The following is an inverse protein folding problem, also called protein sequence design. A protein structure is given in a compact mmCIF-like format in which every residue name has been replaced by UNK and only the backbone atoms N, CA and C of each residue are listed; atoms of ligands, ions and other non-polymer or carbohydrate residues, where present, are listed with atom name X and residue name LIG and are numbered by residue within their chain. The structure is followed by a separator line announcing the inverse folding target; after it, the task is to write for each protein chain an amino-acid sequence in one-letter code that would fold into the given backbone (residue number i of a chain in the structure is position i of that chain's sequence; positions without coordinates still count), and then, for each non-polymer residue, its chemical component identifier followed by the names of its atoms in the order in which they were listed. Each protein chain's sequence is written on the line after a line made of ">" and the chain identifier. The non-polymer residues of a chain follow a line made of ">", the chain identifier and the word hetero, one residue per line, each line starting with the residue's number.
data_IF_558955415135
#
_entry.id   IF_558955415135
#
_cell.length_a   1.000
_cell.length_b   1.000
_cell.length_c   1.000
_cell.angle_alpha   90.00
_cell.angle_beta   90.00
_cell.angle_gamma   90.00
#
_symmetry.space_group_name_H-M   'P 1'
#
loop_
_entity.id
_entity.type
_entity.pdbx_description
1 polymer ?
#
# COMPACT_ATOMS: atom_id res chain seq x y z
N UNK A 1 -0.16 -3.28 -31.74
CA UNK A 1 -0.35 -3.07 -30.26
C UNK A 1 -1.72 -4.07 -29.96
N UNK A 2 -1.39 -5.01 -28.97
CA UNK A 2 -2.62 -6.26 -28.43
C UNK A 2 -3.35 -5.72 -27.85
N UNK A 3 -4.88 -6.22 -27.11
CA UNK A 3 -5.21 -5.15 -26.49
C UNK A 3 -4.75 -5.66 -24.95
N UNK A 4 -4.20 -4.84 -24.59
CA UNK A 4 -3.48 -4.99 -23.28
C UNK A 4 -4.34 -5.05 -22.05
N UNK A 5 -5.59 -4.61 -22.27
CA UNK A 5 -6.56 -4.70 -21.12
C UNK A 5 -7.53 -6.01 -21.38
N UNK A 6 -7.01 -6.81 -22.02
CA UNK A 6 -8.04 -7.93 -22.95
C UNK A 6 -8.03 -9.11 -21.06
N UNK A 7 -8.64 -9.29 -20.92
CA UNK A 7 -8.52 -10.44 -19.69
C UNK A 7 -8.28 -11.62 -21.01
N UNK A 8 -7.24 -12.70 -19.77
CA UNK A 8 -6.41 -13.77 -20.60
C UNK A 8 -6.60 -14.57 -19.12
N UNK A 9 -7.45 -15.99 -19.40
CA UNK A 9 -7.37 -17.39 -18.56
C UNK A 9 -8.29 -17.09 -17.44
N UNK A 10 -8.27 -17.94 -16.39
CA UNK A 10 -8.80 -18.29 -15.34
C UNK A 10 -8.65 -16.99 -14.21
N UNK A 11 -9.61 -16.87 -13.24
CA UNK A 11 -9.64 -16.02 -12.17
C UNK A 11 -8.18 -15.89 -11.16
N UNK A 12 -7.49 -15.29 -10.89
CA UNK A 12 -6.36 -15.40 -9.86
C UNK A 12 -7.05 -15.25 -8.48
N UNK A 13 -6.36 -15.72 -7.44
CA UNK A 13 -6.40 -15.84 -6.32
C UNK A 13 -7.72 -14.58 -5.55
N UNK A 14 -7.62 -13.83 -5.78
CA UNK A 14 -8.23 -12.56 -5.43
C UNK A 14 -9.52 -12.63 -6.21
N UNK A 15 -10.00 -13.16 -7.67
CA UNK A 15 -11.44 -13.20 -8.23
C UNK A 15 -11.33 -11.96 -8.99
N UNK A 16 -10.07 -11.45 -9.49
CA UNK A 16 -10.14 -11.04 -10.50
C UNK A 16 -9.92 -11.44 -12.03
N UNK A 17 -10.11 -10.35 -13.06
CA UNK A 17 -9.53 -11.19 -14.54
C UNK A 17 -7.95 -10.75 -14.92
N UNK A 18 -7.55 -11.56 -14.67
CA UNK A 18 -6.01 -11.61 -15.24
C UNK A 18 -5.91 -10.70 -15.92
N UNK A 19 -5.26 -9.93 -16.04
CA UNK A 19 -5.01 -8.99 -18.03
C UNK A 19 -3.56 -9.25 -18.51
N UNK A 20 -3.73 -9.35 -19.71
CA UNK A 20 -2.14 -9.29 -20.56
C UNK A 20 -1.39 -8.61 -19.87
N UNK A 21 -1.38 -7.45 -19.63
CA UNK A 21 -0.58 -6.87 -18.96
C UNK A 21 0.22 -6.87 -17.44
N UNK A 22 -0.75 -7.69 -16.79
CA UNK A 22 -0.15 -8.19 -15.32
C UNK A 22 0.52 -9.38 -15.62
N UNK A 23 0.07 -10.53 -16.39
CA UNK A 23 1.14 -11.57 -17.14
C UNK A 23 2.37 -10.85 -17.45
N UNK A 24 2.34 -9.93 -18.33
CA UNK A 24 3.70 -9.59 -18.96
C UNK A 24 4.64 -8.51 -18.03
N UNK A 25 3.85 -7.80 -17.00
CA UNK A 25 5.03 -7.48 -15.83
C UNK A 25 5.31 -8.56 -15.27
N UNK A 26 4.84 -9.24 -14.57
CA UNK A 26 5.05 -10.64 -13.96
C UNK A 26 6.51 -11.73 -14.36
N UNK A 27 6.66 -11.47 -15.79
CA UNK A 27 7.11 -12.53 -16.45
C UNK A 27 8.70 -11.83 -16.90
N UNK A 28 8.28 -10.41 -16.99
CA UNK A 28 9.68 -9.60 -16.65
C UNK A 28 10.38 -9.63 -15.40
N UNK A 29 9.86 -9.29 -14.39
CA UNK A 29 10.27 -9.06 -12.92
C UNK A 29 10.82 -10.45 -12.48
N UNK A 30 10.17 -11.55 -12.95
CA UNK A 30 10.72 -12.53 -12.35
C UNK A 30 12.06 -13.51 -13.50
N UNK A 31 11.98 -12.73 -14.55
CA UNK A 31 12.96 -13.03 -15.93
C UNK A 31 14.31 -12.17 -15.11
N UNK A 32 13.90 -11.36 -14.97
CA UNK A 32 15.12 -10.10 -14.22
C UNK A 32 15.93 -10.70 -12.62
N UNK A 33 14.98 -11.31 -12.30
CA UNK A 33 15.32 -12.07 -10.49
C UNK A 33 16.14 -13.27 -10.43
N UNK A 34 15.49 -13.97 -12.00
CA UNK A 34 16.39 -15.09 -12.39
C UNK A 34 17.72 -14.51 -12.97
N UNK A 35 17.60 -13.50 -14.00
CA UNK A 35 19.10 -13.26 -14.87
C UNK A 35 20.20 -12.50 -13.22
N UNK A 36 19.39 -11.75 -12.45
CA UNK A 36 20.26 -11.24 -11.04
C UNK A 36 21.30 -12.39 -10.56
N UNK A 37 21.09 -13.77 -10.87
CA UNK A 37 21.94 -14.75 -9.82
C UNK A 37 21.82 -14.58 -8.32
N UNK A 38 21.14 -13.43 -7.64
CA UNK A 38 21.55 -13.15 -6.24
C UNK A 38 20.17 -13.38 -5.63
N UNK A 39 18.75 -13.60 -6.41
CA UNK A 39 17.22 -13.89 -5.64
C UNK A 39 16.95 -15.91 -5.64
N UNK A 40 16.79 -15.86 -4.55
CA UNK A 40 16.62 -17.27 -4.13
C UNK A 40 14.99 -17.67 -4.18
N UNK A 41 13.93 -16.64 -3.86
CA UNK A 41 12.69 -17.34 -4.30
C UNK A 41 11.89 -15.86 -4.41
N UNK A 42 11.35 -16.14 -5.85
CA UNK A 42 10.62 -14.83 -5.88
C UNK A 42 8.87 -14.80 -5.90
N UNK A 43 8.33 -14.65 -4.75
CA UNK A 43 6.78 -14.29 -4.25
C UNK A 43 6.29 -12.91 -5.40
N UNK A 44 4.82 -13.57 -5.82
CA UNK A 44 4.04 -12.35 -6.51
C UNK A 44 2.80 -12.60 -6.22
N UNK A 45 1.81 -11.51 -6.52
CA UNK A 45 1.06 -11.57 -6.28
C UNK A 45 -0.12 -12.56 -7.61
N UNK A 46 0.60 -12.41 -8.66
CA UNK A 46 0.38 -13.23 -9.79
C UNK A 46 0.62 -14.90 -9.36
N UNK A 47 0.86 -15.24 -8.50
CA UNK A 47 1.72 -16.33 -8.46
C UNK A 47 1.24 -17.23 -7.37
N UNK A 48 0.60 -18.68 -7.04
CA UNK A 48 -0.16 -18.53 -6.02
C UNK A 48 1.03 -19.20 -4.62
N UNK A 49 1.99 -19.57 -5.33
CA UNK A 49 3.57 -20.33 -4.68
C UNK A 49 4.35 -18.91 -4.95
N UNK A 50 5.40 -19.31 -3.91
CA UNK A 50 6.53 -18.77 -4.35
C UNK A 50 7.67 -19.85 -5.26
N UNK A 51 8.29 -19.12 -6.41
CA UNK A 51 9.17 -19.10 -7.24
C UNK A 51 10.44 -19.62 -6.85
N UNK A 52 10.98 -21.04 -6.39
CA UNK A 52 12.04 -21.05 -6.06
C UNK A 52 13.33 -21.06 -7.34
N UNK A 53 14.26 -20.21 -7.25
CA UNK A 53 15.24 -19.76 -7.82
C UNK A 53 16.39 -20.39 -7.93
N UNK A 54 17.27 -20.30 -6.62
CA UNK A 54 18.27 -20.35 -5.88
C UNK A 54 18.67 -20.42 -4.44
N UNK A 55 18.62 -21.88 -4.36
CA UNK A 55 18.49 -22.12 -2.83
C UNK A 55 19.57 -21.36 -1.65
N UNK A 56 20.59 -21.50 -2.39
CA UNK A 56 21.57 -20.24 -1.94
C UNK A 56 22.02 -19.03 -1.92
N UNK A 57 20.95 -18.36 -2.72
CA UNK A 57 21.11 -16.87 -3.28
C UNK A 57 20.62 -15.89 -1.92
N UNK A 58 21.08 -14.77 -1.88
CA UNK A 58 20.90 -14.38 -0.42
C UNK A 58 19.40 -13.47 -0.32
N UNK A 59 19.00 -13.64 -1.47
CA UNK A 59 17.52 -12.20 -1.02
C UNK A 59 16.21 -12.84 -1.79
N UNK A 60 15.19 -12.41 -1.12
CA UNK A 60 14.07 -13.13 -1.23
C UNK A 60 13.29 -11.77 -2.33
N UNK A 61 12.64 -11.70 -3.36
CA UNK A 61 11.53 -10.69 -3.69
C UNK A 61 10.56 -11.22 -3.22
N UNK A 62 9.46 -9.55 -2.74
CA UNK A 62 8.00 -10.70 -2.88
C UNK A 62 7.59 -8.53 -4.09
N UNK A 63 6.57 -9.17 -4.59
CA UNK A 63 6.02 -8.19 -5.66
C UNK A 63 4.78 -7.82 -5.91
N UNK A 64 4.05 -7.09 -6.15
CA UNK A 64 3.03 -6.56 -7.61
C UNK A 64 3.51 -6.10 -8.09
N UNK A 65 3.34 -6.53 -9.58
CA UNK A 65 3.58 -6.51 -10.41
C UNK A 65 3.17 -5.33 -11.16
N UNK A 66 1.66 -5.38 -10.90
CA UNK A 66 1.23 -4.37 -11.25
C UNK A 66 -0.15 -3.62 -10.56
N UNK A 67 0.36 -2.96 -9.57
CA UNK A 67 -0.83 -2.23 -8.79
C UNK A 67 -1.77 -1.71 -9.30
N UNK A 68 -2.91 -1.62 -9.31
CA UNK A 68 -4.06 -0.50 -10.33
C UNK A 68 -4.81 -1.21 -11.36
N UNK A 69 -4.15 -2.57 -11.31
CA UNK A 69 -5.05 -3.03 -12.86
C UNK A 69 -5.99 -2.95 -13.50
N UNK A 70 -7.11 -2.86 -12.42
CA UNK A 70 -8.72 -1.98 -12.35
C UNK A 70 -8.25 -0.81 -13.52
N UNK A 71 -7.23 -0.15 -13.54
CA UNK A 71 -7.20 0.92 -13.80
C UNK A 71 -6.91 1.36 -15.22
N UNK A 72 -6.04 0.06 -15.68
CA UNK A 72 -5.22 -0.01 -16.83
C UNK A 72 -6.51 0.39 -18.36
N UNK A 73 -7.43 0.18 -18.47
CA UNK A 73 -8.76 0.39 -19.49
C UNK A 73 -9.03 1.92 -19.44
N UNK A 74 -8.82 2.56 -18.15
CA UNK A 74 -9.07 4.02 -18.64
C UNK A 74 -8.36 4.81 -18.13
N UNK A 75 -6.93 4.18 -18.59
CA UNK A 75 -5.73 5.01 -18.08
C UNK A 75 -5.36 5.70 -17.54
N UNK A 76 -5.27 5.46 -16.16
CA UNK A 76 -5.01 6.09 -15.05
C UNK A 76 -3.88 5.46 -14.82
N UNK A 77 -3.11 6.30 -13.73
CA UNK A 77 -1.89 5.57 -13.43
C UNK A 77 -2.09 4.59 -12.06
N UNK A 78 -0.75 3.34 -13.07
CA UNK A 78 -0.83 2.48 -12.13
C UNK A 78 1.14 2.02 -11.97
N UNK A 79 1.42 1.01 -11.21
CA UNK A 79 2.79 0.68 -10.86
C UNK A 79 3.19 -0.09 -10.49
N UNK A 80 4.48 -0.37 -9.71
CA UNK A 80 4.84 -1.85 -9.55
C UNK A 80 5.37 -1.72 -7.76
N UNK A 81 4.96 -2.63 -6.94
CA UNK A 81 5.69 -2.70 -5.28
C UNK A 81 6.61 -3.69 -5.17
N UNK A 82 7.82 -3.57 -4.85
CA UNK A 82 8.82 -4.14 -4.29
C UNK A 82 9.34 -4.14 -3.26
N UNK A 83 9.03 -5.39 -2.72
CA UNK A 83 9.92 -5.59 -1.40
C UNK A 83 11.15 -6.87 -1.49
N UNK A 84 12.47 -6.46 -1.08
CA UNK A 84 13.49 -7.30 -1.00
C UNK A 84 13.83 -7.45 0.97
N UNK A 85 13.67 -8.67 0.53
CA UNK A 85 13.96 -9.41 2.25
C UNK A 85 15.06 -10.27 1.83
N UNK A 86 16.28 -10.37 3.41
CA UNK A 86 16.80 -11.39 3.35
C UNK A 86 16.52 -12.87 3.20
N UNK A 87 16.89 -14.09 2.21
CA UNK A 87 16.98 -15.25 2.54
C UNK A 87 17.26 -16.26 4.13
N UNK A 88 16.04 -16.09 4.50
CA UNK A 88 16.06 -16.58 5.78
C UNK A 88 17.04 -18.40 5.60
N UNK A 89 17.22 -18.94 5.21
CA UNK A 89 17.14 -20.27 5.06
C UNK A 89 15.83 -21.10 5.28
N UNK A 90 16.15 -22.35 5.08
CA UNK A 90 14.76 -23.27 5.81
C UNK A 90 14.04 -23.44 4.43
N UNK A 91 12.53 -23.70 4.48
CA UNK A 91 11.75 -23.92 3.34
C UNK A 91 11.57 -22.35 2.87
N UNK A 92 11.78 -22.12 1.60
CA UNK A 92 11.81 -20.98 0.01
C UNK A 92 10.40 -20.90 0.29
N UNK A 93 9.06 -21.64 0.08
CA UNK A 93 7.94 -21.35 0.07
C UNK A 93 7.87 -20.20 1.31
N UNK A 94 7.77 -20.90 2.46
CA UNK A 94 7.53 -19.56 3.44
C UNK A 94 8.94 -18.32 3.34
N UNK A 95 9.69 -18.09 2.32
CA UNK A 95 10.53 -17.09 2.73
C UNK A 95 10.39 -16.05 2.74
N UNK A 96 9.14 -15.34 2.23
CA UNK A 96 8.67 -13.94 2.31
C UNK A 96 7.99 -13.80 3.36
N UNK A 97 7.63 -14.77 4.43
CA UNK A 97 6.29 -14.97 5.68
C UNK A 97 7.44 -14.15 6.82
N UNK A 98 8.35 -12.67 6.37
CA UNK A 98 8.70 -12.25 7.77
C UNK A 98 8.31 -10.75 7.59
N UNK A 99 8.72 -10.63 9.08
CA UNK A 99 8.17 -8.73 9.49
C UNK A 99 8.53 -8.10 8.70
N UNK A 100 7.63 -7.02 8.67
CA UNK A 100 8.02 -5.57 7.42
C UNK A 100 9.39 -5.28 7.93
N UNK A 101 9.74 -5.06 9.25
CA UNK A 101 11.20 -4.87 10.01
C UNK A 101 12.27 -5.14 9.16
N UNK A 102 11.78 -6.91 9.03
CA UNK A 102 13.06 -7.86 8.06
C UNK A 102 13.43 -6.91 6.61
N UNK A 103 12.54 -6.08 5.82
CA UNK A 103 13.24 -5.97 4.64
C UNK A 103 14.32 -4.84 4.80
N UNK A 104 15.30 -5.59 3.81
CA UNK A 104 16.51 -4.43 3.04
C UNK A 104 16.60 -3.48 2.25
N UNK A 105 15.25 -3.58 1.86
CA UNK A 105 15.26 -2.71 0.35
C UNK A 105 13.45 -2.71 0.39
N UNK A 106 12.74 -1.09 -0.03
CA UNK A 106 11.02 -1.61 -0.41
C UNK A 106 11.82 -0.35 -1.47
N UNK A 107 10.93 -0.89 -2.54
CA UNK A 107 10.63 0.20 -3.92
C UNK A 107 9.15 0.36 -4.44
N UNK A 108 8.55 1.14 -4.79
CA UNK A 108 7.72 1.51 -5.92
C UNK A 108 7.83 2.27 -6.76
N UNK A 109 7.37 1.74 -8.09
CA UNK A 109 7.09 2.38 -9.33
C UNK A 109 5.50 3.37 -9.23
N UNK A 110 5.66 4.53 -9.90
CA UNK A 110 4.17 5.08 -10.34
C UNK A 110 4.71 5.29 -12.38
N UNK A 111 3.64 4.73 -12.84
CA UNK A 111 3.98 4.71 -14.22
C UNK A 111 2.73 5.98 -14.54
N UNK A 112 2.73 6.90 -14.26
CA UNK A 112 1.63 8.37 -14.28
C UNK A 112 2.21 9.32 -15.51
N UNK A 113 2.01 10.01 -15.97
CA UNK A 113 2.67 11.29 -16.57
C UNK A 113 4.07 11.35 -16.88
N UNK A 114 4.87 10.94 -15.98
CA UNK A 114 6.45 10.51 -15.64
C UNK A 114 6.31 9.23 -14.81
N UNK A 115 7.04 8.74 -15.38
CA UNK A 115 7.63 7.07 -14.37
C UNK A 115 8.67 7.64 -13.54
N UNK A 116 8.44 7.70 -12.34
CA UNK A 116 8.66 7.89 -10.91
C UNK A 116 9.01 6.64 -10.01
N UNK A 117 10.30 6.36 -9.15
CA UNK A 117 10.70 5.01 -8.31
C UNK A 117 11.04 5.91 -7.12
N UNK A 118 10.37 5.35 -5.94
CA UNK A 118 10.85 5.52 -4.68
C UNK A 118 11.54 4.92 -4.00
N UNK A 119 12.55 4.85 -3.24
CA UNK A 119 13.18 3.74 -3.38
C UNK A 119 13.82 4.01 -1.73
N UNK A 120 13.54 2.80 -1.37
CA UNK A 120 14.44 2.83 0.44
C UNK A 120 15.34 1.72 0.45
N UNK A 121 16.90 2.16 1.11
CA UNK A 121 17.58 1.04 1.93
C UNK A 121 17.70 0.52 3.13
N UNK A 122 16.65 1.76 3.67
CA UNK A 122 16.68 1.69 5.48
C UNK A 122 17.41 2.96 5.98
N UNK A 123 17.66 3.71 4.76
CA UNK A 123 18.31 5.01 5.50
C UNK A 123 18.05 5.80 4.71
N UNK A 124 16.70 6.31 4.94
CA UNK A 124 15.80 7.00 4.31
C UNK A 124 15.17 6.62 2.42
N UNK A 125 14.16 7.44 2.37
CA UNK A 125 13.40 7.14 1.10
C UNK A 125 14.31 8.46 -0.25
N UNK A 126 14.49 7.97 -1.16
CA UNK A 126 14.95 8.78 -2.51
C UNK A 126 13.84 8.61 -3.82
N UNK A 127 13.45 10.02 -3.89
CA UNK A 127 12.68 9.87 -5.34
C UNK A 127 13.54 10.49 -6.58
N UNK A 128 13.50 9.09 -7.46
CA UNK A 128 14.01 8.80 -9.08
C UNK A 128 12.67 9.64 -10.16
N UNK A 129 12.95 9.63 -11.04
CA UNK A 129 12.23 9.91 -12.44
C UNK A 129 13.05 9.58 -13.92
N UNK A 130 12.82 8.55 -14.55
CA UNK A 130 13.12 8.06 -15.62
C UNK A 130 13.26 9.34 -16.33
N UNK A 131 14.46 9.27 -17.34
CA UNK A 131 14.84 9.79 -18.27
C UNK A 131 14.54 9.05 -20.07
N UNK A 132 13.22 9.42 -20.46
CA UNK A 132 12.69 8.61 -21.30
C UNK A 132 14.06 8.41 -22.44
N UNK A 133 14.93 9.43 -22.88
CA UNK A 133 16.15 9.55 -23.69
C UNK A 133 16.81 8.68 -23.65
N UNK A 134 17.05 8.61 -21.97
CA UNK A 134 18.61 7.64 -21.79
C UNK A 134 17.84 6.23 -21.60
N UNK A 135 16.86 6.16 -20.80
CA UNK A 135 16.37 4.96 -20.06
C UNK A 135 16.99 4.76 -18.56
N UNK A 136 17.76 6.11 -18.02
CA UNK A 136 18.25 6.25 -16.64
C UNK A 136 17.22 6.33 -15.77
N UNK A 137 16.97 6.16 -14.52
CA UNK A 137 16.33 6.93 -13.43
C UNK A 137 17.23 7.68 -12.91
N UNK A 138 16.99 9.04 -12.95
CA UNK A 138 17.91 10.40 -12.68
C UNK A 138 17.28 10.89 -10.97
N UNK A 139 17.94 10.94 -10.10
CA UNK A 139 17.56 11.54 -8.72
C UNK A 139 17.13 12.87 -8.71
N UNK A 140 15.98 13.10 -8.00
CA UNK A 140 15.01 14.27 -7.57
C UNK A 140 15.19 14.94 -6.55
N UNK A 141 14.86 13.86 -5.95
CA UNK A 141 15.38 14.24 -4.04
C UNK A 141 15.38 13.21 -3.22
N UNK A 142 16.75 13.69 -2.79
CA UNK A 142 17.27 12.54 -1.66
C UNK A 142 16.36 12.39 -0.77
N UNK A 143 16.16 11.76 0.37
CA UNK A 143 15.40 11.56 1.70
C UNK A 143 13.98 11.89 1.43
N UNK A 144 13.36 12.49 0.81
CA UNK A 144 11.77 13.22 0.42
C UNK A 144 11.30 12.82 1.90
N UNK A 145 11.04 14.00 2.47
CA UNK A 145 10.14 13.99 3.77
C UNK A 145 8.40 13.55 3.73
N UNK A 146 7.43 12.82 3.96
CA UNK A 146 6.22 13.12 3.90
C UNK A 146 6.06 14.22 5.32
N UNK A 147 5.16 14.85 5.00
CA UNK A 147 4.41 16.43 5.79
C UNK A 147 3.99 15.68 6.89
N UNK A 148 4.43 16.22 8.36
CA UNK A 148 3.75 15.60 9.58
C UNK A 148 2.45 15.96 9.38
N UNK A 149 1.39 16.85 9.20
CA UNK A 149 0.40 17.32 9.37
C UNK A 149 0.20 17.81 7.78
N UNK A 150 -1.46 17.42 7.42
CA UNK A 150 -1.82 17.36 6.39
C UNK A 150 -3.52 18.14 6.17
N UNK A 151 -4.03 18.56 5.05
CA UNK A 151 -5.78 18.25 5.00
C UNK A 151 -6.03 17.92 3.98
N UNK A 152 -5.20 16.54 3.31
CA UNK A 152 -5.49 15.66 2.73
C UNK A 152 -5.71 14.10 2.91
N UNK A 153 -7.01 14.18 2.65
CA UNK A 153 -7.10 12.31 2.64
C UNK A 153 -7.79 11.42 1.43
N UNK A 154 -7.33 10.04 1.51
CA UNK A 154 -7.61 9.24 0.51
C UNK A 154 -8.37 8.19 1.16
N UNK A 155 -9.54 8.18 0.78
CA UNK A 155 -10.91 7.03 0.91
C UNK A 155 -11.42 6.52 0.37
N UNK A 156 -12.16 5.03 -0.49
CA UNK A 156 -13.20 5.17 -1.00
C UNK A 156 -14.82 5.46 -0.57
N UNK A 157 -14.62 6.73 -0.66
CA UNK A 157 -16.37 7.23 0.05
C UNK A 157 -17.75 5.94 -0.52
N UNK A 158 -17.70 5.64 -1.61
CA UNK A 158 -18.53 4.37 -1.61
C UNK A 158 -19.26 3.70 -0.81
N UNK A 159 -17.96 3.06 0.41
CA UNK A 159 -18.08 2.28 0.95
C UNK A 159 -18.15 2.93 2.58
N UNK A 160 -18.88 3.87 2.59
CA UNK A 160 -19.25 5.19 3.56
C UNK A 160 -19.90 4.16 5.03
N UNK A 161 -21.02 3.39 4.06
CA UNK A 161 -21.83 2.57 5.22
C UNK A 161 -21.38 1.62 5.60
N UNK A 162 -20.39 0.80 4.76
CA UNK A 162 -19.44 -0.45 4.92
C UNK A 162 -18.59 -0.35 6.31
N UNK A 163 -17.77 0.73 6.34
CA UNK A 163 -16.55 1.35 7.51
C UNK A 163 -17.01 0.94 9.20
N UNK A 164 -16.17 0.38 9.75
CA UNK A 164 -16.76 0.37 11.11
C UNK A 164 -16.76 1.63 11.71
N UNK A 165 -17.03 2.00 12.88
CA UNK A 165 -17.52 2.99 13.34
C UNK A 165 -16.08 3.89 13.71
N UNK A 166 -14.69 3.37 14.00
CA UNK A 166 -13.82 3.96 13.92
C UNK A 166 -13.56 5.43 12.57
N UNK A 167 -13.78 4.37 11.66
CA UNK A 167 -12.98 5.08 10.59
C UNK A 167 -14.55 6.38 10.32
N UNK A 168 -15.83 5.73 10.12
CA UNK A 168 -17.08 6.54 10.14
C UNK A 168 -16.63 7.66 11.16
N UNK A 169 -17.06 7.66 12.44
CA UNK A 169 -16.27 8.95 13.41
C UNK A 169 -14.84 9.96 12.73
N UNK A 170 -13.84 8.82 12.18
CA UNK A 170 -13.00 9.96 11.71
C UNK A 170 -13.02 10.98 10.60
N UNK A 171 -13.98 10.15 9.34
CA UNK A 171 -14.07 11.01 8.42
C UNK A 171 -15.44 11.92 8.90
N UNK A 172 -16.42 11.60 9.13
CA UNK A 172 -17.18 12.69 10.07
C UNK A 172 -16.92 14.18 10.87
N UNK A 173 -15.65 13.74 11.19
CA UNK A 173 -15.01 14.60 12.00
C UNK A 173 -14.23 15.38 10.96
N UNK A 174 -13.42 15.50 10.18
CA UNK A 174 -12.74 16.16 8.81
C UNK A 174 -13.55 16.28 7.75
N UNK A 175 -15.23 16.22 7.94
CA UNK A 175 -16.03 16.70 6.89
C UNK A 175 -16.80 17.66 7.34
N UNK A 176 -16.82 17.81 8.89
CA UNK A 176 -17.20 18.94 9.44
C UNK A 176 -16.31 20.33 9.34
N UNK A 177 -15.83 20.06 8.93
CA UNK A 177 -14.37 21.55 8.63
C UNK A 177 -14.10 22.43 9.45
N UNK A 178 -14.27 23.46 9.27
CA UNK A 178 -13.50 24.38 10.06
C UNK A 178 -14.45 24.58 11.72
N UNK A 179 -15.99 24.02 11.33
CA UNK A 179 -16.57 23.80 12.50
C UNK A 179 -16.88 22.82 13.22
N UNK A 180 -15.94 21.72 13.09
CA UNK A 180 -15.28 20.18 13.54
C UNK A 180 -14.30 20.60 14.26
N UNK A 181 -14.04 19.36 15.14
CA UNK A 181 -13.02 19.67 16.09
C UNK A 181 -12.04 19.28 15.57
N UNK A 182 -12.06 19.50 14.33
CA UNK A 182 -10.29 19.55 13.40
C UNK A 182 -10.46 21.18 13.19
N UNK A 183 -11.59 21.64 13.30
CA UNK A 183 -11.09 23.29 13.16
C UNK A 183 -10.26 23.50 11.98
N UNK A 184 -10.54 23.13 10.85
CA UNK A 184 -9.61 23.55 9.54
C UNK A 184 -10.33 22.14 8.44
N UNK A 185 -10.76 22.66 7.28
CA UNK A 185 -11.40 22.03 5.84
C UNK A 185 -10.20 21.01 5.77
N UNK A 186 -10.38 19.73 5.06
CA UNK A 186 -9.86 18.53 4.65
C UNK A 186 -10.60 18.49 3.11
N UNK A 187 -9.71 18.01 2.28
CA UNK A 187 -9.69 17.59 0.65
C UNK A 187 -9.78 16.36 0.43
N UNK A 188 -10.55 15.52 0.12
CA UNK A 188 -10.52 14.37 -0.26
C UNK A 188 -9.58 14.02 -1.69
N UNK A 189 -8.88 13.15 -2.01
CA UNK A 189 -8.32 12.83 -3.63
C UNK A 189 -8.24 11.25 -2.86
N UNK A 190 -8.65 11.03 -4.42
CA UNK A 190 -8.91 9.43 -4.39
C UNK A 190 -8.84 8.82 -5.58
N UNK A 191 -7.10 8.24 -5.92
CA UNK A 191 -6.80 7.97 -7.49
C UNK A 191 -7.13 6.61 -7.61
N UNK A 192 -7.34 5.62 -6.52
CA UNK A 192 -7.99 4.48 -6.81
C UNK A 192 -7.04 3.42 -7.09
N UNK A 193 -5.41 3.72 -7.07
CA UNK A 193 -4.06 2.73 -6.97
C UNK A 193 -3.51 3.20 -5.79
N UNK A 194 -3.01 2.35 -5.16
CA UNK A 194 -2.26 2.63 -4.60
C UNK A 194 -1.00 3.02 -4.41
N UNK A 195 -0.10 3.05 -5.30
CA UNK A 195 1.32 3.97 -5.60
C UNK A 195 0.88 5.18 -5.79
N UNK A 196 -0.32 5.09 -6.95
CA UNK A 196 -0.46 6.59 -6.95
C UNK A 196 -0.72 7.52 -5.73
N UNK A 197 -1.86 6.98 -5.07
CA UNK A 197 -1.74 7.66 -3.98
C UNK A 197 -1.14 7.30 -2.83
N UNK A 198 0.14 7.10 -3.12
CA UNK A 198 1.37 7.19 -2.14
C UNK A 198 2.15 7.93 -3.08
N UNK A 199 2.09 8.01 -4.58
CA UNK A 199 3.22 8.81 -4.46
C UNK A 199 2.52 10.39 -4.53
N UNK A 200 1.93 10.88 -4.28
CA UNK A 200 0.35 12.04 -3.92
C UNK A 200 0.79 12.28 -3.29
N UNK A 201 1.11 11.25 -2.09
CA UNK A 201 1.77 11.82 -0.35
C UNK A 201 2.84 11.81 0.20
N UNK A 202 3.55 10.98 -0.35
CA UNK A 202 4.94 11.69 -1.00
C UNK A 202 5.46 12.93 -0.91
N UNK A 203 4.60 13.48 -1.98
CA UNK A 203 4.81 15.03 -2.61
C UNK A 203 4.21 16.11 -1.63
N UNK A 204 2.91 15.52 -1.21
CA UNK A 204 2.13 16.62 -0.94
C UNK A 204 1.57 16.49 0.44
N UNK A 205 2.04 15.49 1.64
CA UNK A 205 1.50 14.89 2.54
C UNK A 205 -0.23 14.38 1.74
N UNK A 206 -0.70 13.81 3.40
CA UNK A 206 -1.75 13.18 3.53
C UNK A 206 -2.38 12.12 3.93
N UNK A 207 -3.27 11.69 4.01
CA UNK A 207 -3.48 10.27 4.51
C UNK A 207 -4.31 8.87 3.78
N UNK A 208 -3.65 8.35 3.49
CA UNK A 208 -4.31 7.15 2.61
C UNK A 208 -4.93 6.16 3.67
N UNK A 209 -5.88 5.60 3.04
CA UNK A 209 -7.04 4.85 4.29
C UNK A 209 -7.92 3.53 3.23
N UNK A 210 -7.08 2.12 3.45
CA UNK A 210 -7.77 1.42 3.19
C UNK A 210 -8.30 0.62 4.31
N UNK A 211 -9.05 0.86 5.21
CA UNK A 211 -9.19 0.14 6.25
C UNK A 211 -10.47 -1.25 6.39
N UNK A 212 -10.26 -1.87 7.18
CA UNK A 212 -11.38 -2.90 7.38
C UNK A 212 -12.61 -2.90 7.13
N UNK A 213 -13.69 -3.70 6.81
CA UNK A 213 -15.24 -3.05 6.74
C UNK A 213 -15.87 -4.63 6.55
N UNK A 214 -17.18 -3.96 7.33
CA UNK A 214 -18.42 -4.52 7.03
C UNK A 214 -18.50 -5.88 5.84
N UNK A 215 -17.83 -5.79 4.70
CA UNK A 215 -17.91 -6.55 3.49
C UNK A 215 -17.67 -7.99 3.74
N UNK A 216 -17.88 -8.85 3.14
CA UNK A 216 -17.31 -10.38 3.47
C UNK A 216 -16.28 -10.32 3.07
N UNK A 217 -15.54 -10.50 3.71
CA UNK A 217 -13.96 -10.91 3.05
C UNK A 217 -12.92 -9.81 3.55
N UNK A 218 -13.66 -8.59 3.76
CA UNK A 218 -13.19 -7.30 3.75
C UNK A 218 -12.98 -6.81 5.52
N UNK A 219 -13.14 -7.48 6.44
CA UNK A 219 -12.67 -7.23 8.18
C UNK A 219 -11.38 -7.06 8.17
N UNK A 220 -10.41 -7.13 7.59
CA UNK A 220 -9.02 -7.54 7.56
C UNK A 220 -8.41 -6.83 6.44
N UNK A 221 -8.80 -5.99 5.92
CA UNK A 221 -8.53 -4.93 4.52
C UNK A 221 -8.90 -5.39 3.36
N UNK A 222 -8.55 -5.20 1.86
CA UNK A 222 -7.80 -5.64 0.84
C UNK A 222 -6.55 -5.84 0.67
N UNK A 223 -5.62 -4.81 0.86
CA UNK A 223 -4.66 -5.09 0.31
C UNK A 223 -3.64 -6.15 0.90
N UNK A 224 -2.59 -7.18 0.30
CA UNK A 224 -1.70 -7.50 0.81
C UNK A 224 -0.70 -7.40 1.95
N UNK A 225 -0.52 -8.06 2.66
CA UNK A 225 0.61 -7.56 3.66
C UNK A 225 1.80 -7.66 3.20
N UNK A 226 2.67 -8.68 1.91
CA UNK A 226 3.84 -9.09 2.21
C UNK A 226 4.64 -7.82 0.94
N UNK A 227 3.70 -7.81 0.05
CA UNK A 227 4.54 -7.10 -1.34
C UNK A 227 2.96 -5.83 -1.33
N UNK A 228 2.28 -5.36 -1.01
CA UNK A 228 1.91 -4.02 -0.80
C UNK A 228 1.76 -3.00 0.51
N UNK A 229 1.50 -3.57 1.27
CA UNK A 229 1.39 -2.67 2.89
C UNK A 229 2.77 -2.86 3.26
N UNK A 230 3.54 -3.89 3.73
CA UNK A 230 5.05 -4.20 4.25
C UNK A 230 5.82 -3.19 3.38
N UNK A 231 6.10 -2.78 2.27
CA UNK A 231 6.84 -2.17 1.23
C UNK A 231 6.37 -0.41 1.01
N UNK A 232 5.62 0.04 1.42
CA UNK A 232 5.09 0.54 1.37
C UNK A 232 4.93 1.61 2.78
N UNK A 233 4.92 0.78 3.34
CA UNK A 233 5.33 1.07 5.58
C UNK A 233 6.20 1.52 5.64
N UNK A 234 7.71 0.62 5.14
CA UNK A 234 8.61 0.81 5.23
C UNK A 234 9.44 2.39 4.14
N UNK A 235 9.19 2.18 3.52
CA UNK A 235 9.20 3.69 2.54
C UNK A 235 8.41 4.46 2.93
N UNK A 236 7.27 4.56 3.70
CA UNK A 236 6.24 5.82 4.85
C UNK A 236 7.19 6.41 5.53
N UNK A 237 7.94 5.01 6.98
CA UNK A 237 8.39 5.38 8.16
C UNK A 237 9.90 5.81 7.55
N UNK A 238 10.25 5.37 6.58
CA UNK A 238 11.82 5.69 5.93
C UNK A 238 12.01 7.52 5.25
N UNK A 239 10.64 7.89 5.37
CA UNK A 239 10.20 9.69 4.62
C UNK A 239 9.55 10.17 5.91
N UNK A 240 9.99 9.67 7.61
CA UNK A 240 9.08 10.04 8.23
C UNK A 240 7.72 9.81 8.90
N UNK A 241 6.81 9.71 7.73
CA UNK A 241 5.59 9.28 7.72
C UNK A 241 4.92 8.15 9.12
N UNK A 242 3.74 7.64 9.03
CA UNK A 242 3.81 6.39 9.34
C UNK A 242 2.62 5.73 9.32
N UNK A 243 2.74 3.94 9.26
CA UNK A 243 2.03 3.14 8.73
C UNK A 243 0.84 2.08 10.03
N UNK A 244 0.11 2.04 10.19
CA UNK A 244 -1.14 0.94 10.77
C UNK A 244 -2.25 0.23 9.84
N UNK A 245 -2.65 -0.78 10.68
CA UNK A 245 -3.59 -1.28 10.40
C UNK A 245 -4.86 -1.17 10.90
N UNK A 246 -4.73 0.20 11.78
CA UNK A 246 -5.67 0.98 12.72
C UNK A 246 -5.66 0.73 14.13
N UNK A 247 -4.78 -0.52 14.49
CA UNK A 247 -4.86 -1.38 15.70
C UNK A 247 -3.00 -1.33 15.87
N UNK A 248 -2.03 -2.09 14.69
CA UNK A 248 -0.66 -2.62 14.80
C UNK A 248 -0.06 -1.67 13.68
N UNK A 249 1.14 -1.90 14.27
CA UNK A 249 1.87 -0.78 13.13
C UNK A 249 2.79 -1.92 12.32
N UNK A 250 2.76 -1.43 10.82
CA UNK A 250 2.41 -2.63 9.62
C UNK A 250 3.53 -3.44 9.53
N UNK A 251 4.97 -2.92 9.99
CA UNK A 251 6.11 -3.30 10.00
C UNK A 251 6.15 -4.39 10.83
N UNK A 252 5.49 -4.44 12.25
CA UNK A 252 5.62 -5.44 13.14
C UNK A 252 4.61 -6.08 12.87
N UNK A 253 4.13 -6.90 11.86
CA UNK A 253 3.09 -7.98 11.83
C UNK A 253 3.82 -9.20 11.21
N UNK A 254 3.57 -9.87 11.85
CA UNK A 254 4.38 -11.71 10.97
C UNK A 254 2.95 -12.14 10.19
N UNK A 255 3.32 -12.01 9.08
CA UNK A 255 2.51 -12.92 8.13
C UNK A 255 2.17 -14.37 8.18
N UNK A 256 0.97 -15.05 8.28
CA UNK A 256 0.82 -15.95 8.33
C UNK A 256 0.78 -17.13 6.55
N UNK A 257 0.61 -15.99 6.17
CA UNK A 257 0.10 -16.71 4.84
C UNK A 257 0.58 -15.82 3.77
N UNK A 258 1.58 -16.52 2.48
CA UNK A 258 1.86 -15.50 1.65
C UNK A 258 0.95 -13.96 1.00
N UNK A 259 -0.37 -14.65 1.04
CA UNK A 259 -1.04 -13.84 0.09
C UNK A 259 -2.32 -13.03 1.47
N UNK A 260 -1.79 -12.69 2.52
CA UNK A 260 -2.52 -12.02 4.24
C UNK A 260 -2.87 -11.02 3.40
N UNK A 261 -4.17 -10.86 3.40
CA UNK A 261 -4.79 -9.57 3.44
C UNK A 261 -4.74 -8.65 4.82
N UNK A 262 -4.33 -7.25 4.62
CA UNK A 262 -4.22 -6.07 5.35
C UNK A 262 -5.30 -5.08 5.82
N UNK A 263 -5.78 -4.27 6.36
CA UNK A 263 -6.02 -2.75 6.73
C UNK A 263 -4.59 -2.60 6.47
N UNK A 264 -4.92 -0.60 5.78
CA UNK A 264 -3.35 -0.34 5.51
C UNK A 264 -4.27 1.03 5.64
N UNK A 265 -3.33 2.05 6.97
CA UNK A 265 -3.32 3.81 6.45
C UNK A 265 -2.32 4.01 6.86
N UNK A 266 -1.62 5.00 5.74
CA UNK A 266 -0.15 5.27 5.66
C UNK A 266 -0.43 7.19 5.41
N UNK A 267 0.75 7.92 5.97
CA UNK A 267 0.86 8.76 5.31
C UNK A 267 1.19 9.72 6.78
N UNK A 268 0.58 10.72 6.47
CA UNK A 268 1.11 12.38 7.57
C UNK A 268 0.88 11.70 8.90
N UNK A 269 2.13 11.56 10.06
CA UNK A 269 2.12 11.01 11.40
C UNK A 269 0.75 11.14 12.04
N UNK A 270 0.64 12.66 11.89
CA UNK A 270 -0.16 13.13 12.49
C UNK A 270 -1.56 12.38 12.73
N UNK A 271 -2.16 12.13 11.39
CA UNK A 271 -3.78 11.94 10.44
C UNK A 271 -3.56 10.53 10.91
N UNK A 272 -2.32 9.81 11.01
CA UNK A 272 -2.33 8.04 11.43
C UNK A 272 -2.24 7.80 12.59
N UNK A 273 -1.98 9.20 13.68
CA UNK A 273 -2.27 8.45 14.82
C UNK A 273 -3.89 9.25 15.45
N UNK A 274 -4.41 9.92 14.76
CA UNK A 274 -6.19 10.16 14.81
C UNK A 274 -7.03 9.05 14.61
N UNK A 275 -6.64 8.61 13.79
CA UNK A 275 -7.46 7.28 13.22
C UNK A 275 -6.83 6.10 14.27
N UNK A 276 -5.80 5.89 14.76
CA UNK A 276 -5.57 4.91 16.05
C UNK A 276 -6.40 5.59 17.31
N UNK A 277 -6.17 6.71 17.53
CA UNK A 277 -7.16 6.88 18.28
C UNK A 277 -8.91 6.81 18.49
N UNK A 278 -9.33 6.64 17.15
CA UNK A 278 -10.77 6.11 17.16
C UNK A 278 -11.05 4.92 17.67
N UNK A 279 -9.66 4.26 17.09
CA UNK A 279 -9.95 2.69 17.21
C UNK A 279 -9.63 2.77 18.71
N UNK A 280 -8.66 3.16 19.50
CA UNK A 280 -8.70 2.88 20.39
C UNK A 280 -9.98 3.29 21.71
N UNK A 281 -10.47 4.51 21.25
CA UNK A 281 -11.83 4.81 21.80
C UNK A 281 -12.79 3.93 21.82
N UNK A 282 -12.87 3.17 20.94
CA UNK A 282 -13.98 2.32 20.39
C UNK A 282 -13.90 0.52 21.04
N UNK A 283 -12.56 0.40 20.79
CA UNK A 283 -12.28 -0.77 21.94
C UNK A 283 -12.27 -0.60 23.14
N UNK A 284 -12.58 1.00 23.74
CA UNK A 284 -12.69 1.36 25.15
C UNK A 284 -14.40 1.29 25.55
N UNK A 285 -15.20 1.25 24.40
CA UNK A 285 -16.05 1.58 24.53
C UNK A 285 -16.91 3.18 24.83
N UNK A 286 -16.12 3.89 24.61
CA UNK A 286 -16.26 5.50 24.56
C UNK A 286 -16.80 6.11 23.76
N UNK A 287 -17.15 5.66 22.40
CA UNK A 287 -18.02 5.98 21.24
C UNK A 287 -19.13 6.12 21.83
N UNK A 288 -19.93 5.33 22.87
CA UNK A 288 -21.16 5.34 23.14
C UNK A 288 -21.33 6.35 24.24
N UNK A 289 -20.36 6.84 24.62
CA UNK A 289 -20.76 7.84 25.54
C UNK A 289 -21.64 9.27 25.36
N UNK A 290 -22.85 9.64 26.13
CA UNK A 290 -23.15 10.76 25.80
C UNK A 290 -22.94 11.93 25.15
N UNK A 291 -21.31 12.32 25.68
CA UNK A 291 -20.63 13.24 24.91
C UNK A 291 -20.50 13.46 23.51
N UNK A 292 -20.35 11.84 22.90
CA UNK A 292 -20.43 11.92 21.70
C UNK A 292 -21.48 11.06 20.57
N UNK A 293 -22.44 11.23 20.84
CA UNK A 293 -24.11 10.76 20.34
C UNK A 293 -24.33 11.79 19.12
N UNK A 294 -23.86 12.78 18.60
CA UNK A 294 -24.17 13.37 17.57
C UNK A 294 -22.99 13.60 16.82
N UNK A 295 -22.31 13.19 16.71
CA UNK A 295 -21.31 13.02 15.28
C UNK A 295 -21.27 12.48 14.15
N UNK A 296 -22.32 11.47 13.77
CA UNK A 296 -22.51 10.91 12.69
C UNK A 296 -23.25 11.58 11.94
N UNK A 297 -22.91 11.72 10.96
CA UNK A 297 -23.65 12.34 9.47
C UNK A 297 -24.38 11.25 8.74
N UNK A 298 -23.49 9.79 8.95
CA UNK A 298 -23.36 8.94 8.31
C UNK A 298 -25.17 7.50 8.76
N UNK A 299 -25.17 8.31 9.93
CA UNK A 299 -27.09 7.21 10.21
C UNK A 299 -28.27 8.06 9.56
N UNK A 300 -28.39 7.95 8.52
CA UNK A 300 -29.75 8.04 8.30
C UNK A 300 -30.95 6.72 8.54
#
# INVERSE_FOLDING_TARGET
>A
GGDLGSTIGDQNADGDAQKALDVMADDAFLDAAKQSGVVAAYCSEEQDHAVILDEHAPLVIAIDPLDGSSNIDVNVSIGTIISVLPNPGGDLQQSAMQSGDQQLAAAFFVYGPQTTLYLTLGEGTDLYRMDPTSGLFMLIEERIEIAEETSEYAINASNARQWFTPIQRYISDLLLGDEGPRERNFNMRWIGSLVADAGRIFNRGGVFLYPGDRRPKYDNGRLRLIYEANPVAFLVEQAGGAATDGSTRILEKTPTEIHERTALIFGSKTEVRWVGSYEAETRQGLDQSPLFSHRNLFRS
#
